data_IF_219807478311
#
_entry.id   IF_219807478311
#
_cell.length_a   1.000
_cell.length_b   1.000
_cell.length_c   1.000
_cell.angle_alpha   90.00
_cell.angle_beta   90.00
_cell.angle_gamma   90.00
#
_symmetry.space_group_name_H-M   'P 1'
#
loop_
_entity.id
_entity.type
_entity.pdbx_description
1 polymer ?
#
# COMPACT_ATOMS: atom_id res chain seq x y z
N UNK A 1 28.13 -9.28 -13.38
CA UNK A 1 29.01 -10.43 -13.95
C UNK A 1 27.73 -11.44 -13.99
N UNK A 2 27.52 -12.34 -14.44
CA UNK A 2 26.57 -13.32 -14.60
C UNK A 2 27.06 -14.63 -13.67
N UNK A 3 26.03 -15.04 -12.76
CA UNK A 3 26.60 -16.11 -11.86
C UNK A 3 24.87 -17.04 -12.12
N UNK A 4 25.49 -18.76 -11.81
CA UNK A 4 24.59 -19.72 -11.99
C UNK A 4 24.09 -19.86 -10.26
N UNK A 5 22.64 -19.99 -9.93
CA UNK A 5 22.35 -20.49 -8.69
C UNK A 5 21.53 -21.72 -9.19
N UNK A 6 21.50 -22.96 -8.39
CA UNK A 6 20.89 -23.62 -8.50
C UNK A 6 20.18 -24.14 -6.98
N UNK A 7 18.56 -24.13 -7.35
CA UNK A 7 17.89 -24.49 -5.79
C UNK A 7 17.52 -25.62 -5.71
N UNK A 8 17.03 -26.28 -4.79
CA UNK A 8 16.45 -27.42 -4.44
C UNK A 8 14.92 -26.42 -3.83
N UNK A 9 13.57 -26.87 -4.30
CA UNK A 9 12.08 -26.33 -4.20
C UNK A 9 11.67 -27.38 -4.20
N UNK A 10 10.58 -26.98 -3.87
CA UNK A 10 8.99 -27.66 -4.06
C UNK A 10 8.69 -27.87 -5.39
N UNK A 11 8.03 -29.06 -6.05
CA UNK A 11 7.79 -28.79 -7.36
C UNK A 11 6.34 -27.83 -7.06
N UNK A 12 5.12 -27.82 -6.17
CA UNK A 12 4.58 -26.87 -6.41
C UNK A 12 4.91 -25.33 -7.05
N UNK A 13 5.73 -24.77 -5.84
CA UNK A 13 6.32 -23.63 -5.80
C UNK A 13 7.26 -22.97 -7.22
N UNK A 14 7.88 -24.42 -7.97
CA UNK A 14 8.34 -24.36 -9.19
C UNK A 14 7.13 -24.14 -10.42
N UNK A 15 5.76 -24.45 -10.08
CA UNK A 15 4.75 -24.50 -10.80
C UNK A 15 4.15 -23.47 -10.98
N UNK A 16 3.78 -22.80 -9.70
CA UNK A 16 3.35 -21.48 -9.42
C UNK A 16 4.09 -20.41 -10.12
N UNK A 17 5.29 -20.64 -9.49
CA UNK A 17 6.40 -19.73 -10.47
C UNK A 17 6.50 -19.94 -11.83
N UNK A 18 6.29 -20.39 -13.17
CA UNK A 18 6.59 -20.88 -13.99
C UNK A 18 5.11 -20.09 -14.75
N UNK A 19 3.46 -20.08 -14.11
CA UNK A 19 2.65 -19.82 -14.23
C UNK A 19 2.33 -17.80 -13.96
N UNK A 20 3.62 -17.64 -13.29
CA UNK A 20 3.72 -16.27 -12.80
C UNK A 20 3.91 -15.36 -13.72
N UNK A 21 5.27 -16.04 -14.06
CA UNK A 21 6.76 -15.77 -15.21
C UNK A 21 5.58 -15.61 -16.53
N UNK A 22 4.68 -16.54 -17.12
CA UNK A 22 4.39 -16.93 -18.16
C UNK A 22 3.00 -15.58 -18.18
N UNK A 23 2.35 -15.53 -17.56
CA UNK A 23 1.26 -14.49 -17.17
C UNK A 23 1.72 -12.76 -17.54
N UNK A 24 2.85 -13.02 -17.42
CA UNK A 24 3.90 -11.38 -17.46
C UNK A 24 4.69 -11.55 -18.90
N UNK A 25 4.47 -12.57 -19.52
CA UNK A 25 5.27 -12.96 -20.73
C UNK A 25 6.78 -12.61 -20.11
N UNK A 26 7.69 -12.91 -18.99
CA UNK A 26 8.93 -12.90 -18.73
C UNK A 26 9.96 -14.18 -18.64
N UNK A 27 10.64 -14.53 -18.67
CA UNK A 27 11.51 -15.81 -17.97
C UNK A 27 11.48 -16.32 -16.41
N UNK A 28 11.80 -17.13 -15.77
CA UNK A 28 11.82 -17.44 -14.40
C UNK A 28 12.78 -16.51 -13.82
N UNK A 29 13.96 -16.72 -14.53
CA UNK A 29 15.31 -16.16 -14.60
C UNK A 29 15.02 -14.34 -13.97
N UNK A 30 14.21 -13.96 -14.84
CA UNK A 30 14.51 -12.77 -14.82
C UNK A 30 13.00 -12.17 -13.91
N UNK A 31 12.39 -12.77 -13.76
CA UNK A 31 11.31 -13.03 -12.77
C UNK A 31 12.14 -13.04 -10.81
N UNK A 32 12.91 -13.78 -11.23
CA UNK A 32 14.16 -13.74 -9.79
C UNK A 32 14.48 -12.83 -9.87
N UNK A 33 15.24 -12.15 -10.71
CA UNK A 33 16.36 -10.80 -10.89
C UNK A 33 15.44 -9.97 -10.40
N UNK A 34 13.91 -9.57 -11.15
CA UNK A 34 13.30 -8.44 -10.79
C UNK A 34 12.69 -8.36 -9.17
N UNK A 35 11.96 -9.73 -8.73
CA UNK A 35 11.80 -9.66 -7.16
C UNK A 35 13.33 -9.26 -6.17
N UNK A 36 14.58 -9.59 -6.48
CA UNK A 36 15.67 -9.33 -5.70
C UNK A 36 16.22 -7.89 -6.05
N UNK A 37 15.71 -7.52 -7.13
CA UNK A 37 15.93 -6.01 -7.52
C UNK A 37 15.35 -5.10 -6.91
N UNK A 38 14.08 -5.77 -6.86
CA UNK A 38 12.58 -4.61 -6.46
C UNK A 38 12.75 -4.92 -4.49
N UNK A 39 13.75 -6.07 -4.28
CA UNK A 39 14.31 -5.76 -2.71
C UNK A 39 15.23 -4.99 -2.62
N UNK A 40 15.31 -3.59 -3.16
CA UNK A 40 15.73 -2.61 -2.77
C UNK A 40 14.47 -2.29 -1.52
N UNK A 41 14.60 -2.19 -0.47
CA UNK A 41 13.48 -2.23 0.47
C UNK A 41 12.72 -0.39 0.63
N UNK A 42 13.84 0.52 0.12
CA UNK A 42 13.63 1.89 0.35
C UNK A 42 13.21 2.81 -0.62
N UNK A 43 13.00 2.32 -1.88
CA UNK A 43 13.16 2.93 -3.40
C UNK A 43 11.83 2.15 -3.79
N UNK A 44 10.57 2.17 -3.86
CA UNK A 44 9.88 3.83 -4.65
C UNK A 44 8.13 4.05 -3.85
N UNK A 45 8.68 4.68 -2.96
CA UNK A 45 7.20 5.05 -2.34
C UNK A 45 7.23 6.49 -2.80
N UNK A 46 6.04 6.93 -4.03
CA UNK A 46 5.97 8.14 -4.10
C UNK A 46 5.76 9.18 -2.69
N UNK A 47 6.08 9.95 -3.04
CA UNK A 47 5.91 11.52 -1.30
C UNK A 47 4.20 11.21 -1.05
N UNK A 48 3.19 10.98 -2.10
CA UNK A 48 1.88 11.00 -2.03
C UNK A 48 1.69 9.66 -1.29
N UNK A 49 2.66 8.74 -1.38
CA UNK A 49 2.35 6.80 -0.79
C UNK A 49 3.08 7.47 0.80
N UNK A 50 4.19 8.08 1.04
CA UNK A 50 4.27 8.33 2.02
C UNK A 50 3.36 9.31 3.20
N UNK A 51 3.02 10.41 2.48
CA UNK A 51 2.16 10.49 3.42
C UNK A 51 0.83 9.75 3.74
N UNK A 52 -0.07 9.22 2.36
CA UNK A 52 -0.76 8.13 2.46
C UNK A 52 -0.48 7.38 4.18
N UNK A 53 0.83 7.02 4.25
CA UNK A 53 1.08 6.07 4.94
C UNK A 53 1.27 6.93 6.52
N UNK A 54 1.62 7.99 6.36
CA UNK A 54 1.67 8.46 7.67
C UNK A 54 0.34 9.10 8.35
N UNK A 55 -0.36 9.15 7.00
CA UNK A 55 -2.00 9.40 7.88
C UNK A 55 -2.75 8.74 8.47
N UNK A 56 -2.80 6.88 7.07
CA UNK A 56 -3.40 5.92 8.14
C UNK A 56 -2.99 5.48 9.68
N UNK A 57 -1.49 5.77 10.04
CA UNK A 57 -0.86 5.63 11.43
C UNK A 57 -1.49 6.58 12.40
N UNK A 58 -1.66 7.33 11.54
CA UNK A 58 -2.49 8.88 12.44
C UNK A 58 -4.23 8.57 12.85
N UNK A 59 -4.65 8.15 11.60
CA UNK A 59 -5.89 7.62 11.95
C UNK A 59 -6.16 6.30 12.62
N UNK A 60 -5.71 5.39 12.54
CA UNK A 60 -5.88 4.12 13.35
C UNK A 60 -5.58 4.51 14.96
N UNK A 61 -4.50 5.79 15.08
CA UNK A 61 -4.46 6.10 16.66
C UNK A 61 -5.57 6.69 17.43
N UNK A 62 -6.32 7.68 16.32
CA UNK A 62 -7.43 8.70 16.71
C UNK A 62 -8.65 7.97 17.44
N UNK A 63 -8.99 8.44 18.62
CA UNK A 63 -10.25 7.89 19.14
C UNK A 63 -11.47 8.35 18.18
N UNK A 64 -12.57 7.34 18.26
CA UNK A 64 -13.43 7.78 17.57
C UNK A 64 -14.31 8.91 17.42
N UNK A 65 -14.58 9.72 16.57
CA UNK A 65 -15.50 10.96 16.96
C UNK A 65 -16.78 10.47 17.95
N UNK A 66 -16.63 11.30 18.66
CA UNK A 66 -18.22 11.25 19.46
C UNK A 66 -19.35 11.19 18.24
N UNK A 67 -20.74 10.69 18.16
CA UNK A 67 -21.29 10.72 17.51
C UNK A 67 -21.91 11.90 17.50
N UNK A 68 -22.11 12.98 16.83
CA UNK A 68 -22.39 14.25 16.58
C UNK A 68 -24.32 14.08 16.98
N UNK A 69 -24.79 14.81 18.30
CA UNK A 69 -26.36 14.76 18.38
C UNK A 69 -26.79 15.35 17.55
N UNK A 70 -26.36 16.51 16.96
CA UNK A 70 -27.05 17.74 16.55
C UNK A 70 -26.69 17.79 14.88
N UNK A 71 -27.91 17.59 13.88
CA UNK A 71 -27.60 17.59 12.49
C UNK A 71 -27.03 18.93 12.12
N UNK A 72 -26.22 18.56 11.43
CA UNK A 72 -25.41 19.81 10.07
C UNK A 72 -25.77 21.05 10.16
N UNK A 73 -27.28 20.81 9.87
CA UNK A 73 -28.04 22.22 9.57
C UNK A 73 -28.38 23.02 10.95
N UNK A 74 -28.45 22.29 12.05
CA UNK A 74 -28.49 23.21 13.19
C UNK A 74 -27.42 23.91 13.46
N UNK A 75 -25.93 22.74 13.70
CA UNK A 75 -25.07 23.75 13.98
C UNK A 75 -24.24 24.69 12.90
N UNK A 76 -24.43 24.43 11.40
CA UNK A 76 -24.37 25.48 10.93
C UNK A 76 -25.46 26.80 10.86
N UNK A 77 -26.52 26.92 11.24
CA UNK A 77 -27.20 28.11 11.65
C UNK A 77 -26.79 28.31 12.76
N UNK A 78 -26.54 27.76 14.45
CA UNK A 78 -25.76 28.19 15.12
C UNK A 78 -24.72 28.98 15.19
N UNK A 79 -23.59 28.49 14.16
CA UNK A 79 -22.66 29.19 13.63
C UNK A 79 -22.28 30.19 12.96
N UNK A 80 -23.60 30.61 11.62
CA UNK A 80 -24.15 31.45 11.32
C UNK A 80 -24.28 32.98 12.08
N UNK A 81 -25.34 32.17 13.17
CA UNK A 81 -25.79 33.21 13.98
C UNK A 81 -24.57 33.58 15.01
N UNK A 82 -23.81 33.12 15.37
CA UNK A 82 -23.20 33.04 16.31
C UNK A 82 -21.73 34.25 15.51
N UNK A 83 -21.82 34.13 13.81
CA UNK A 83 -20.82 34.62 13.56
C UNK A 83 -21.33 35.86 12.99
N UNK A 84 -22.50 36.06 12.67
CA UNK A 84 -22.72 36.99 11.35
C UNK A 84 -24.40 37.50 12.01
N UNK A 85 -25.21 37.48 13.46
CA UNK A 85 -25.94 37.88 13.69
C UNK A 85 -27.31 37.18 13.75
#
# INVERSE_FOLDING_TARGET
MKTKLTLTVKKEIVDKAKLQAASRGISLSKMFEEIFEKESPDLEKTDSQFAAGRLLKRLESMQPMEDQKESDKVLLTRFLKQKYG
#
